data_IF_213881100869
#
_entry.id   IF_213881100869
#
_cell.length_a   1.000
_cell.length_b   1.000
_cell.length_c   1.000
_cell.angle_alpha   90.00
_cell.angle_beta   90.00
_cell.angle_gamma   90.00
#
_symmetry.space_group_name_H-M   'P 1'
#
loop_
_entity.id
_entity.type
_entity.pdbx_description
1 polymer ?
#
# COMPACT_ATOMS: atom_id res chain seq x y z
N UNK A 1 -9.84 -3.05 -11.90
CA UNK A 1 -10.12 -0.91 -12.68
C UNK A 1 -10.90 -1.41 -13.62
N UNK A 2 -12.17 -0.72 -12.93
CA UNK A 2 -13.49 -0.64 -14.16
C UNK A 2 -13.29 0.47 -14.81
N UNK A 3 -13.44 0.16 -16.01
CA UNK A 3 -13.75 1.26 -17.35
C UNK A 3 -14.83 1.72 -17.49
N UNK A 4 -16.01 1.92 -16.39
CA UNK A 4 -17.01 2.46 -16.33
C UNK A 4 -17.07 3.33 -15.03
N UNK A 5 -16.39 2.68 -14.12
CA UNK A 5 -16.29 3.75 -13.07
C UNK A 5 -15.43 5.07 -12.80
N UNK A 6 -16.02 6.30 -11.89
CA UNK A 6 -15.56 7.68 -11.91
C UNK A 6 -15.64 7.97 -10.26
N UNK A 7 -14.35 8.41 -9.90
CA UNK A 7 -14.56 8.52 -8.63
C UNK A 7 -14.35 10.39 -8.64
N UNK A 8 -15.07 10.67 -7.45
CA UNK A 8 -15.50 12.17 -8.06
C UNK A 8 -14.70 13.04 -6.34
N UNK A 9 -13.83 13.40 -6.27
CA UNK A 9 -13.22 13.87 -5.22
C UNK A 9 -12.72 15.16 -5.29
N UNK A 10 -12.33 15.54 -4.16
CA UNK A 10 -11.94 16.85 -3.81
C UNK A 10 -10.16 17.36 -4.32
N UNK A 11 -9.99 18.21 -4.99
CA UNK A 11 -8.52 18.34 -6.12
C UNK A 11 -7.07 17.95 -5.13
N UNK A 12 -6.43 17.31 -5.61
CA UNK A 12 -5.46 17.09 -4.58
C UNK A 12 -5.31 16.13 -3.45
N UNK A 13 -6.34 15.09 -3.62
CA UNK A 13 -6.50 13.79 -2.42
C UNK A 13 -6.12 12.80 -2.70
N UNK A 14 -5.46 12.04 -2.26
CA UNK A 14 -5.19 10.23 -2.95
C UNK A 14 -4.75 9.53 -1.29
N UNK A 15 -4.95 8.23 -1.36
CA UNK A 15 -4.41 7.39 -0.63
C UNK A 15 -2.72 8.15 -0.17
N UNK A 16 -2.21 8.91 0.02
CA UNK A 16 -0.82 9.72 0.40
C UNK A 16 -1.26 10.61 1.24
N UNK A 17 -2.00 11.21 0.71
CA UNK A 17 -2.91 12.75 1.81
C UNK A 17 -2.92 11.44 3.15
N UNK A 18 -4.16 11.21 3.08
CA UNK A 18 -4.81 10.01 3.86
C UNK A 18 -3.59 9.73 4.84
N UNK A 19 -2.65 8.85 3.88
CA UNK A 19 -1.43 8.36 4.92
C UNK A 19 -0.93 8.92 5.67
N UNK A 20 -0.38 9.87 4.84
CA UNK A 20 0.42 11.25 5.83
C UNK A 20 -0.67 11.88 7.01
N UNK A 21 -1.57 12.78 6.55
CA UNK A 21 -2.50 12.66 8.10
C UNK A 21 -2.69 12.02 9.12
N UNK A 22 -2.84 10.52 8.32
CA UNK A 22 -2.37 9.54 9.76
C UNK A 22 -1.81 9.28 10.25
N UNK A 23 -0.80 9.45 10.03
CA UNK A 23 0.96 9.16 10.60
C UNK A 23 1.16 10.39 11.49
N UNK A 24 0.99 11.62 11.00
CA UNK A 24 0.92 13.01 11.57
C UNK A 24 -0.24 12.74 13.05
N UNK A 25 -1.02 12.48 12.95
CA UNK A 25 -1.86 12.29 14.19
C UNK A 25 -1.72 11.44 14.77
N UNK A 26 -0.53 9.89 14.78
CA UNK A 26 -0.41 9.06 15.92
C UNK A 26 1.17 9.24 16.05
N UNK A 27 1.64 11.02 15.22
CA UNK A 27 3.33 11.12 15.74
C UNK A 27 4.13 10.17 15.17
N UNK A 28 3.57 9.43 14.44
CA UNK A 28 4.60 8.23 13.21
C UNK A 28 5.39 9.06 11.90
N UNK A 29 6.62 8.24 12.07
CA UNK A 29 7.18 9.02 10.80
C UNK A 29 6.52 7.77 9.20
N UNK A 30 6.68 8.14 8.10
CA UNK A 30 6.17 7.60 6.92
C UNK A 30 7.18 6.29 7.11
N UNK A 31 8.71 6.17 7.91
CA UNK A 31 9.73 5.14 7.80
C UNK A 31 9.42 4.44 8.38
N UNK A 32 8.37 4.55 9.52
CA UNK A 32 7.85 3.78 10.63
C UNK A 32 6.42 2.75 9.60
N UNK A 33 5.91 3.11 8.89
CA UNK A 33 4.99 2.78 8.24
C UNK A 33 5.29 1.22 7.29
N UNK A 34 4.81 0.34 6.90
CA UNK A 34 4.58 -0.91 5.98
C UNK A 34 3.16 -0.33 5.40
N UNK A 35 3.16 -0.13 4.02
CA UNK A 35 2.24 -0.05 3.42
C UNK A 35 1.73 -1.26 2.00
N UNK A 36 0.85 -1.95 1.69
CA UNK A 36 0.87 -2.27 0.67
C UNK A 36 -0.47 -2.24 -0.07
N UNK A 37 -0.37 -2.66 -1.20
CA UNK A 37 -1.33 -1.79 -2.36
C UNK A 37 -1.29 -2.97 -3.80
N UNK A 38 -2.08 -2.55 -4.62
CA UNK A 38 -1.74 -3.58 -6.02
C UNK A 38 -2.76 -2.65 -7.25
N UNK A 39 -3.13 -1.49 -6.77
CA UNK A 39 -3.36 -0.68 -8.09
C UNK A 39 -3.16 0.86 -8.08
N UNK A 40 -3.31 1.38 -9.09
CA UNK A 40 -2.37 2.77 -9.14
C UNK A 40 -3.04 4.21 -8.64
N UNK A 41 -4.68 3.77 -7.57
CA UNK A 41 -4.83 5.01 -6.24
C UNK A 41 -4.07 4.56 -5.34
N UNK A 42 -3.31 3.15 -5.04
CA UNK A 42 -1.97 2.75 -4.23
C UNK A 42 -0.57 3.53 -4.15
N UNK A 43 -0.49 4.15 -5.30
CA UNK A 43 1.23 4.34 -5.88
C UNK A 43 1.29 5.27 -5.17
N UNK A 44 0.59 6.06 -4.59
CA UNK A 44 1.03 7.52 -3.82
C UNK A 44 1.77 6.87 -2.49
N UNK A 45 0.46 6.60 -2.05
CA UNK A 45 1.21 5.64 -0.60
C UNK A 45 1.92 4.56 -0.23
N UNK A 46 2.47 3.94 -1.66
CA UNK A 46 3.70 2.63 -1.93
C UNK A 46 4.98 3.63 -1.73
N UNK A 47 4.73 4.80 -2.83
CA UNK A 47 5.69 5.71 -2.52
C UNK A 47 5.88 6.40 -1.14
N UNK A 48 5.52 6.89 -0.68
CA UNK A 48 5.45 7.02 0.52
C UNK A 48 5.93 6.74 1.94
N UNK A 49 5.20 5.56 2.42
CA UNK A 49 5.69 4.56 3.12
C UNK A 49 7.35 3.88 3.26
N UNK A 50 7.76 4.12 4.53
CA UNK A 50 8.89 3.25 4.83
C UNK A 50 9.52 1.97 4.01
N UNK A 51 8.50 1.08 3.89
CA UNK A 51 8.76 -0.13 3.20
C UNK A 51 7.35 -0.12 2.77
N UNK A 52 7.11 -0.90 1.74
CA UNK A 52 6.05 -1.27 0.61
C UNK A 52 6.23 -1.83 -0.30
N UNK A 53 4.70 -2.63 -0.39
CA UNK A 53 4.73 -3.78 -1.24
C UNK A 53 3.65 -3.47 -2.03
N UNK A 54 3.56 -4.14 -3.55
CA UNK A 54 2.55 -4.45 -4.56
C UNK A 54 2.40 -5.57 -4.71
N UNK A 55 1.35 -5.98 -4.68
CA UNK A 55 1.12 -7.66 -4.88
C UNK A 55 1.71 -8.19 -6.15
N UNK A 56 1.66 -9.38 -6.41
CA UNK A 56 2.74 -9.48 -7.31
C UNK A 56 1.46 -9.84 -8.29
N UNK A 57 0.19 -9.63 -8.33
CA UNK A 57 -0.91 -10.18 -9.38
C UNK A 57 -1.05 -8.19 -9.68
N UNK A 58 -0.50 -7.11 -8.58
CA UNK A 58 -0.42 -5.69 -8.84
C UNK A 58 -0.74 -5.65 -10.34
N UNK A 59 -1.00 -4.20 -10.56
CA UNK A 59 -1.05 -3.59 -11.74
C UNK A 59 0.18 -2.88 -11.53
N UNK A 60 0.65 -2.42 -13.09
CA UNK A 60 1.86 -2.05 -13.50
C UNK A 60 2.12 -0.70 -12.60
N UNK A 61 1.61 0.08 -12.25
CA UNK A 61 1.77 1.91 -11.55
C UNK A 61 2.16 1.22 -10.31
N UNK A 62 1.56 0.17 -9.79
CA UNK A 62 1.54 -0.07 -7.97
C UNK A 62 3.05 -0.96 -8.22
N UNK A 63 3.11 -1.32 -9.25
CA UNK A 63 4.59 -2.15 -8.70
C UNK A 63 6.13 -1.09 -9.37
N UNK A 64 5.89 -0.29 -10.06
CA UNK A 64 6.65 0.93 -10.39
C UNK A 64 6.85 1.90 -8.89
N UNK A 65 5.76 1.82 -8.22
CA UNK A 65 5.61 2.73 -6.53
C UNK A 65 6.20 1.86 -5.56
N UNK A 66 6.09 0.82 -5.52
CA UNK A 66 6.11 -0.08 -4.49
C UNK A 66 7.90 -0.54 -4.32
N UNK A 67 8.63 -0.46 -2.95
CA UNK A 67 9.99 -1.31 -3.18
C UNK A 67 10.30 -2.09 -3.01
N UNK A 68 9.57 -3.22 -2.79
CA UNK A 68 9.15 -4.37 -3.08
C UNK A 68 7.92 -5.22 -3.50
N UNK A 69 7.50 -6.34 -3.70
CA UNK A 69 6.51 -7.56 -4.25
C UNK A 69 6.37 -8.02 -3.31
N UNK A 70 5.16 -8.23 -2.63
CA UNK A 70 4.42 -8.91 -1.94
C UNK A 70 3.98 -10.13 -2.55
N UNK A 71 3.74 -11.68 -1.95
CA UNK A 71 3.18 -12.28 -2.69
C UNK A 71 1.67 -12.23 -3.67
N UNK A 72 1.19 -13.01 -4.86
CA UNK A 72 -0.24 -12.86 -5.07
C UNK A 72 -1.44 -12.30 -4.29
N UNK A 73 -2.04 -11.90 -4.18
CA UNK A 73 -3.37 -11.41 -3.11
C UNK A 73 -3.71 -12.64 -2.52
N UNK A 74 -4.42 -13.77 -4.03
CA UNK A 74 -4.79 -14.80 -3.59
C UNK A 74 -3.79 -16.07 -3.52
N UNK A 75 -4.03 -17.04 -2.44
CA UNK A 75 -4.71 -17.12 -1.62
C UNK A 75 -5.13 -16.32 -0.03
N UNK A 76 -3.99 -15.88 0.30
CA UNK A 76 -3.58 -15.24 1.57
C UNK A 76 -2.52 -14.40 1.57
N UNK A 77 -2.10 -13.52 0.29
CA UNK A 77 -0.99 -12.66 0.61
C UNK A 77 -0.41 -11.49 1.32
N UNK A 78 -1.58 -11.14 2.02
CA UNK A 78 -1.13 -10.11 2.88
C UNK A 78 -0.85 -11.08 3.80
N UNK A 79 -2.08 -11.92 4.66
CA UNK A 79 -1.09 -12.96 5.89
C UNK A 79 0.51 -13.66 5.57
N UNK A 80 0.62 -14.08 4.38
CA UNK A 80 1.91 -14.51 4.14
C UNK A 80 3.02 -13.21 4.25
N UNK A 81 2.69 -12.57 3.88
CA UNK A 81 3.64 -10.86 3.87
C UNK A 81 3.59 -10.64 5.37
N UNK A 82 2.29 -10.76 6.07
CA UNK A 82 2.49 -10.45 7.65
C UNK A 82 3.56 -11.45 8.26
N UNK A 83 3.57 -12.45 8.19
CA UNK A 83 4.38 -13.96 8.84
C UNK A 83 5.83 -13.76 8.64
N UNK A 84 5.94 -12.95 7.10
CA UNK A 84 7.63 -12.72 6.85
C UNK A 84 7.95 -11.43 7.82
N UNK A 85 7.16 -10.78 7.83
CA UNK A 85 7.48 -9.15 8.45
C UNK A 85 7.76 -9.53 10.20
N UNK A 86 6.73 -9.83 10.36
CA UNK A 86 6.86 -10.37 12.19
C UNK A 86 6.21 -11.56 12.21
N UNK A 87 6.86 -12.71 11.85
CA UNK A 87 7.20 -13.76 12.69
C UNK A 87 6.51 -14.09 14.07
N UNK A 88 7.26 -13.10 14.83
CA UNK A 88 6.82 -13.19 16.40
C UNK A 88 5.35 -13.03 16.35
N UNK A 89 4.52 -12.16 15.86
CA UNK A 89 3.48 -11.78 16.11
C UNK A 89 2.23 -13.06 15.47
N UNK A 90 2.41 -13.31 13.95
CA UNK A 90 1.72 -13.84 12.82
C UNK A 90 2.46 -15.33 12.96
N UNK A 91 1.66 -16.00 13.89
CA UNK A 91 2.35 -17.74 13.73
C UNK A 91 1.13 -18.19 12.30
#
# INVERSE_FOLDING_TARGET
>A
YHVTGCDILRAGQDKATGLQALLDHLGLAAADCVAVGDGPNDAGMLALAGRSYCMADGMKTAKAAAKALAPAAAPDGIAQLCRSLWPEIFR
#
